data_IF_175560789271
#
_entry.id   IF_175560789271
#
_cell.length_a   1.000
_cell.length_b   1.000
_cell.length_c   1.000
_cell.angle_alpha   90.00
_cell.angle_beta   90.00
_cell.angle_gamma   90.00
#
_symmetry.space_group_name_H-M   'P 1'
#
loop_
_entity.id
_entity.type
_entity.pdbx_description
1 polymer ?
#
# COMPACT_ATOMS: atom_id res chain seq x y z
N UNK A 1 8.16 37.11 -3.10
CA UNK A 1 8.83 36.51 -1.54
C UNK A 1 10.03 35.66 -2.39
N UNK A 2 11.34 35.62 -1.28
CA UNK A 2 12.28 34.78 -1.38
C UNK A 2 11.70 33.52 -0.75
N UNK A 3 12.13 32.10 -1.40
CA UNK A 3 11.95 30.85 -0.64
C UNK A 3 12.87 30.56 0.34
N UNK A 4 12.18 29.41 1.59
CA UNK A 4 12.92 29.32 2.55
C UNK A 4 13.73 27.80 2.39
N UNK A 5 14.79 28.29 1.65
CA UNK A 5 15.44 26.80 1.33
C UNK A 5 16.10 26.23 2.60
N UNK A 6 16.23 25.03 2.90
CA UNK A 6 17.19 24.08 3.75
C UNK A 6 18.16 23.22 2.75
N UNK A 7 19.32 22.92 3.20
CA UNK A 7 20.72 22.34 2.70
C UNK A 7 19.81 20.69 2.91
N UNK A 8 19.47 19.53 2.42
CA UNK A 8 19.72 18.54 2.03
C UNK A 8 20.31 17.27 2.34
N UNK A 9 21.69 17.74 1.45
CA UNK A 9 22.78 17.03 1.35
C UNK A 9 23.74 16.97 0.03
N UNK A 10 24.69 16.54 -0.34
CA UNK A 10 26.03 16.72 -1.27
C UNK A 10 27.06 15.61 -1.41
N UNK A 11 27.00 14.96 -2.31
CA UNK A 11 28.00 13.75 -2.80
C UNK A 11 29.56 14.22 -3.57
N UNK A 12 29.43 15.68 -3.64
CA UNK A 12 30.86 16.30 -3.75
C UNK A 12 32.10 16.54 -2.78
N UNK A 13 33.24 16.19 -3.28
CA UNK A 13 34.32 15.84 -1.72
C UNK A 13 34.38 17.25 -1.89
N UNK A 14 34.66 17.89 -2.40
CA UNK A 14 35.70 19.30 -2.93
C UNK A 14 34.59 20.56 -3.46
N UNK A 15 33.57 21.08 -3.22
CA UNK A 15 32.51 22.31 -3.57
C UNK A 15 31.16 22.27 -3.87
N UNK A 16 30.47 21.37 -2.75
CA UNK A 16 29.11 21.35 -2.62
C UNK A 16 28.17 21.58 -3.70
N UNK A 17 28.83 20.92 -4.98
CA UNK A 17 28.15 21.07 -6.41
C UNK A 17 28.44 19.65 -7.01
N UNK A 18 27.51 18.70 -7.14
CA UNK A 18 26.16 18.61 -7.11
C UNK A 18 25.31 18.68 -5.58
N UNK A 19 23.98 19.36 -5.17
CA UNK A 19 23.72 19.34 -3.85
C UNK A 19 22.08 19.48 -4.09
N UNK A 20 21.13 19.20 -3.28
CA UNK A 20 19.95 18.60 -3.23
C UNK A 20 19.73 19.99 -2.06
N UNK A 21 17.87 20.79 -2.07
CA UNK A 21 17.79 21.45 -1.27
C UNK A 21 16.10 21.10 -1.21
N UNK A 22 15.55 21.74 -0.14
CA UNK A 22 14.20 21.73 0.00
C UNK A 22 13.54 22.88 0.11
N UNK A 23 12.40 23.46 -0.17
CA UNK A 23 11.78 24.82 -0.15
C UNK A 23 10.93 24.48 1.19
N UNK A 24 11.12 25.10 2.08
CA UNK A 24 10.23 24.49 3.36
C UNK A 24 8.74 24.85 3.40
N UNK A 25 8.40 25.72 2.61
CA UNK A 25 7.18 26.37 2.59
C UNK A 25 6.07 25.31 1.37
N UNK A 26 6.89 25.14 0.34
CA UNK A 26 5.91 24.26 -0.53
C UNK A 26 6.37 22.47 -0.72
N UNK A 27 7.97 22.21 -0.08
CA UNK A 27 8.12 21.17 -0.08
C UNK A 27 8.62 20.56 -1.48
N UNK A 28 8.72 21.59 -2.43
CA UNK A 28 9.54 21.11 -3.51
C UNK A 28 11.12 21.01 -3.30
N UNK A 29 11.44 20.15 -4.45
CA UNK A 29 12.99 19.93 -4.36
C UNK A 29 13.69 20.83 -5.28
N UNK A 30 14.92 21.24 -4.85
CA UNK A 30 15.76 21.83 -5.88
C UNK A 30 16.91 21.03 -5.97
N UNK A 31 17.10 21.06 -7.37
CA UNK A 31 18.81 20.24 -7.51
C UNK A 31 19.63 21.40 -8.07
N UNK A 32 20.99 21.29 -7.09
CA UNK A 32 21.73 22.46 -7.71
C UNK A 32 23.01 21.20 -8.17
N UNK A 33 23.48 21.93 -9.51
CA UNK A 33 24.74 21.28 -10.59
C UNK A 33 24.84 22.21 -11.58
N UNK A 34 25.62 21.27 -12.37
CA UNK A 34 25.84 22.09 -13.71
C UNK A 34 24.92 21.74 -14.55
N UNK A 35 24.28 22.94 -15.20
CA UNK A 35 23.08 22.99 -15.94
C UNK A 35 24.17 21.89 -17.66
N UNK A 36 22.91 21.28 -18.41
CA UNK A 36 22.97 20.61 -19.55
C UNK A 36 22.93 22.37 -20.74
N UNK A 37 23.56 22.27 -21.48
CA UNK A 37 23.87 23.68 -22.19
C UNK A 37 24.00 23.32 -23.90
N UNK A 38 24.41 22.34 -23.62
CA UNK A 38 24.46 21.37 -25.61
C UNK A 38 23.20 21.34 -26.20
N UNK A 39 23.08 21.77 -27.23
CA UNK A 39 21.79 22.07 -28.10
C UNK A 39 21.58 20.15 -28.68
N UNK A 40 22.55 19.56 -28.49
CA UNK A 40 22.15 18.39 -28.72
C UNK A 40 21.78 17.48 -28.07
N UNK A 41 22.38 17.59 -26.69
CA UNK A 41 21.61 16.76 -25.27
C UNK A 41 20.22 17.49 -25.03
N UNK A 42 20.11 19.16 -25.26
CA UNK A 42 18.76 19.17 -24.97
C UNK A 42 17.66 18.99 -26.01
N UNK A 43 17.98 18.79 -26.80
CA UNK A 43 16.91 18.13 -28.36
C UNK A 43 16.75 16.86 -27.79
N UNK A 44 17.40 15.91 -27.06
CA UNK A 44 17.31 14.77 -26.93
C UNK A 44 15.68 14.79 -25.42
N UNK A 45 15.76 15.85 -24.32
CA UNK A 45 15.15 15.58 -23.55
C UNK A 45 13.40 16.40 -24.09
N UNK A 46 12.78 15.03 -23.68
CA UNK A 46 11.16 15.06 -23.80
C UNK A 46 10.52 16.27 -23.25
N UNK A 47 9.59 16.97 -23.75
CA UNK A 47 8.86 17.82 -22.88
C UNK A 47 9.90 19.47 -22.18
N UNK A 48 10.88 19.41 -22.79
CA UNK A 48 11.94 20.71 -22.34
C UNK A 48 11.11 22.04 -23.16
N UNK A 49 11.03 22.57 -22.50
CA UNK A 49 10.85 24.21 -23.34
C UNK A 49 11.60 25.77 -22.94
N UNK A 50 11.26 26.50 -23.73
CA UNK A 50 12.18 27.53 -23.22
C UNK A 50 12.58 28.17 -21.85
N UNK A 51 11.83 27.82 -20.88
CA UNK A 51 11.86 28.38 -19.57
C UNK A 51 12.67 27.09 -18.49
N UNK A 52 12.81 26.09 -19.10
CA UNK A 52 13.28 25.18 -18.38
C UNK A 52 14.77 24.90 -18.16
N UNK A 53 15.13 24.72 -17.11
CA UNK A 53 16.53 24.07 -17.10
C UNK A 53 16.97 22.39 -16.59
N UNK A 54 17.78 21.93 -17.50
CA UNK A 54 17.96 20.89 -17.23
C UNK A 54 19.64 20.83 -16.61
N UNK A 55 20.02 19.99 -15.50
CA UNK A 55 20.70 19.63 -14.49
C UNK A 55 21.22 18.30 -14.43
N UNK A 56 22.39 18.03 -14.72
CA UNK A 56 23.02 16.76 -15.04
C UNK A 56 23.46 16.15 -13.32
N UNK A 57 23.05 15.67 -12.13
CA UNK A 57 23.56 14.95 -11.22
C UNK A 57 23.55 13.24 -11.51
N UNK A 58 24.87 12.90 -10.57
CA UNK A 58 24.96 11.66 -10.01
C UNK A 58 23.76 10.94 -9.64
N UNK A 59 23.91 9.71 -9.71
CA UNK A 59 22.55 9.11 -8.94
C UNK A 59 22.66 8.89 -7.49
N UNK A 60 23.92 8.60 -7.10
CA UNK A 60 23.98 8.27 -5.74
C UNK A 60 23.54 9.58 -4.93
N UNK A 61 23.45 11.15 -5.83
CA UNK A 61 22.66 12.36 -5.00
C UNK A 61 21.44 12.18 -4.37
N UNK A 62 20.62 11.40 -5.53
CA UNK A 62 19.27 11.54 -5.43
C UNK A 62 19.00 10.16 -4.74
N UNK A 63 19.58 9.18 -4.28
CA UNK A 63 19.65 8.02 -3.95
C UNK A 63 19.75 8.79 -2.04
N UNK A 64 20.94 9.21 -2.07
CA UNK A 64 21.68 9.43 -0.86
C UNK A 64 20.64 10.52 -0.04
N UNK A 65 20.30 12.00 -0.79
CA UNK A 65 19.87 12.77 0.07
C UNK A 65 18.30 13.35 -0.64
N UNK A 66 17.64 12.22 -1.90
CA UNK A 66 16.30 12.54 -1.87
C UNK A 66 15.38 12.20 -0.74
N UNK A 67 13.99 12.62 -0.59
CA UNK A 67 13.11 12.48 0.23
C UNK A 67 13.20 11.35 0.17
N UNK A 68 12.46 10.60 1.42
CA UNK A 68 12.56 9.13 1.42
C UNK A 68 10.54 9.08 1.66
N UNK A 69 10.29 9.81 2.37
CA UNK A 69 9.23 9.76 3.07
C UNK A 69 8.48 11.03 1.13
N UNK A 70 6.96 10.32 1.46
CA UNK A 70 6.35 11.25 0.78
C UNK A 70 5.25 11.62 1.97
N UNK A 71 4.69 12.65 2.24
CA UNK A 71 3.54 13.19 2.72
C UNK A 71 2.38 12.46 2.02
N UNK A 72 2.10 11.11 1.82
CA UNK A 72 1.29 10.24 1.34
C UNK A 72 -0.17 10.61 2.23
N UNK A 73 -0.87 11.40 1.72
CA UNK A 73 -2.57 11.84 2.62
C UNK A 73 -2.97 10.65 1.80
N UNK A 74 -3.27 9.63 2.25
CA UNK A 74 -4.09 8.51 2.40
C UNK A 74 -5.34 8.69 1.90
N UNK A 75 -5.80 9.07 0.23
CA UNK A 75 -7.03 8.55 -0.24
C UNK A 75 -7.82 7.85 0.27
N UNK A 76 -9.04 8.03 1.76
CA UNK A 76 -9.88 7.29 2.14
C UNK A 76 -11.02 6.78 1.17
N UNK A 77 -10.86 5.80 1.09
CA UNK A 77 -12.17 5.29 0.55
C UNK A 77 -13.58 4.80 0.90
N UNK A 78 -14.82 4.98 0.41
CA UNK A 78 -16.01 4.34 1.70
C UNK A 78 -16.27 2.93 1.53
N UNK A 79 -16.83 2.53 2.38
CA UNK A 79 -17.06 1.15 2.23
C UNK A 79 -17.69 0.27 0.83
N UNK A 80 -18.24 1.05 -0.09
CA UNK A 80 -18.60 0.95 -1.24
C UNK A 80 -17.56 0.26 -2.16
N UNK A 81 -16.62 1.42 -2.02
CA UNK A 81 -15.42 1.70 -3.11
C UNK A 81 -14.64 0.26 -2.61
N UNK A 82 -14.23 0.44 -0.76
CA UNK A 82 -13.61 -0.70 -0.74
C UNK A 82 -14.44 -2.31 -1.19
N UNK A 83 -15.43 -2.16 -0.97
CA UNK A 83 -16.57 -3.59 -1.47
C UNK A 83 -15.99 -3.75 -2.94
N UNK A 84 -15.76 -2.88 -3.89
CA UNK A 84 -15.31 -3.19 -4.74
C UNK A 84 -13.99 -3.59 -5.12
N UNK A 85 -13.07 -3.45 -4.21
CA UNK A 85 -11.71 -3.89 -4.76
C UNK A 85 -11.80 -5.65 -4.48
N UNK A 86 -12.91 -6.22 -3.97
CA UNK A 86 -13.52 -7.44 -3.68
C UNK A 86 -13.71 -8.09 -4.82
N UNK A 87 -14.36 -7.58 -5.61
CA UNK A 87 -15.11 -7.72 -7.13
C UNK A 87 -14.56 -7.17 -8.61
N UNK A 88 -13.38 -6.22 -8.31
CA UNK A 88 -12.60 -5.82 -9.39
C UNK A 88 -11.22 -6.50 -9.73
N UNK A 89 -10.41 -7.30 -8.64
CA UNK A 89 -8.90 -7.55 -8.68
C UNK A 89 -8.99 -8.30 -9.86
N UNK A 90 -7.93 -8.67 -10.45
CA UNK A 90 -7.28 -9.17 -11.50
C UNK A 90 -6.72 -10.37 -11.35
N UNK A 91 -5.99 -10.50 -10.52
CA UNK A 91 -4.92 -11.53 -9.71
C UNK A 91 -5.25 -11.97 -8.83
N UNK A 92 -5.45 -11.37 -7.96
CA UNK A 92 -5.00 -12.04 -6.36
C UNK A 92 -5.14 -10.82 -4.98
N UNK A 93 -5.91 -11.52 -4.15
CA UNK A 93 -6.59 -10.73 -3.33
C UNK A 93 -6.18 -11.66 -1.67
N UNK A 94 -5.87 -11.06 -0.93
CA UNK A 94 -5.65 -11.12 0.16
C UNK A 94 -5.44 -10.36 1.39
N UNK A 95 -6.31 -11.15 2.41
CA UNK A 95 -5.95 -9.85 3.60
C UNK A 95 -5.67 -11.07 4.92
N UNK A 96 -4.31 -9.97 5.15
CA UNK A 96 -3.30 -10.21 6.80
C UNK A 96 -4.12 -10.28 7.86
N UNK A 97 -4.22 -10.97 8.66
CA UNK A 97 -4.62 -10.86 10.02
C UNK A 97 -3.79 -11.30 11.51
N UNK A 98 -3.77 -10.36 12.31
CA UNK A 98 -2.30 -10.07 12.72
C UNK A 98 -2.75 -10.05 14.20
N UNK A 99 -3.93 -10.17 14.54
CA UNK A 99 -4.82 -9.66 15.81
C UNK A 99 -5.34 -11.04 16.72
N UNK A 100 -5.25 -10.76 17.86
CA UNK A 100 -5.99 -11.81 18.60
C UNK A 100 -7.15 -12.12 19.10
N UNK A 101 -7.83 -11.14 18.10
CA UNK A 101 -9.73 -11.05 17.49
C UNK A 101 -9.91 -9.52 17.79
N UNK A 102 -11.48 -9.34 17.47
CA UNK A 102 -11.40 -7.99 17.11
C UNK A 102 -12.81 -7.80 18.62
N UNK A 103 -12.93 -6.22 18.89
CA UNK A 103 -14.14 -6.27 20.18
C UNK A 103 -15.28 -6.40 19.18
N UNK A 104 -15.50 -5.85 17.51
CA UNK A 104 -16.43 -6.41 17.14
C UNK A 104 -17.21 -7.12 16.78
N UNK A 105 -16.41 -8.23 16.90
CA UNK A 105 -16.91 -9.79 17.01
C UNK A 105 -17.87 -10.21 18.33
N UNK A 106 -17.07 -9.46 19.46
CA UNK A 106 -17.55 -9.73 20.64
C UNK A 106 -19.22 -9.59 21.06
N UNK A 107 -19.56 -8.24 19.68
CA UNK A 107 -20.69 -7.81 19.94
C UNK A 107 -21.78 -9.09 18.70
N UNK A 108 -21.33 -9.86 17.97
CA UNK A 108 -21.70 -10.58 17.36
C UNK A 108 -22.72 -12.31 17.59
N UNK A 109 -23.97 -12.11 17.68
CA UNK A 109 -24.56 -13.70 18.28
C UNK A 109 -23.47 -14.61 17.85
N UNK A 110 -23.02 -15.09 16.14
CA UNK A 110 -21.97 -16.17 15.90
C UNK A 110 -21.04 -15.91 16.99
N UNK A 111 -20.33 -14.96 18.06
CA UNK A 111 -19.30 -15.29 18.56
C UNK A 111 -19.87 -16.11 20.18
N UNK A 112 -21.17 -15.47 20.43
CA UNK A 112 -21.51 -16.20 21.64
C UNK A 112 -21.87 -17.79 21.33
N UNK A 113 -22.58 -17.92 19.95
CA UNK A 113 -22.85 -19.02 19.58
C UNK A 113 -21.41 -20.00 19.22
N UNK A 114 -20.69 -19.60 18.89
CA UNK A 114 -19.29 -19.81 19.06
C UNK A 114 -18.44 -20.51 20.62
N UNK A 115 -18.52 -19.97 21.66
CA UNK A 115 -18.63 -19.62 22.61
C UNK A 115 -19.39 -20.87 23.14
N UNK A 116 -20.22 -21.13 23.17
CA UNK A 116 -21.42 -22.20 23.50
C UNK A 116 -20.74 -23.44 22.79
N UNK A 117 -20.85 -23.86 21.41
CA UNK A 117 -20.58 -24.94 20.54
C UNK A 117 -19.30 -25.29 20.14
N UNK A 118 -18.05 -24.48 20.02
CA UNK A 118 -16.77 -24.30 19.42
C UNK A 118 -17.24 -24.41 17.65
N UNK A 119 -18.23 -23.87 17.35
CA UNK A 119 -18.43 -23.66 15.40
C UNK A 119 -19.10 -22.69 15.56
N UNK A 120 -18.55 -21.66 14.77
CA UNK A 120 -19.37 -20.33 14.53
C UNK A 120 -20.26 -20.96 12.89
N UNK A 121 -21.36 -19.85 13.46
CA UNK A 121 -22.68 -19.96 12.42
C UNK A 121 -21.72 -19.66 10.69
N UNK A 122 -22.38 -20.47 9.71
CA UNK A 122 -21.75 -20.20 8.82
C UNK A 122 -23.21 -20.41 7.88
N UNK A 123 -23.41 -19.01 6.92
CA UNK A 123 -23.92 -18.63 5.76
C UNK A 123 -23.46 -18.73 4.71
N UNK A 124 -22.63 -20.34 3.32
CA UNK A 124 -22.58 -20.12 2.41
C UNK A 124 -23.58 -19.75 1.10
N UNK A 125 -24.71 -19.01 1.45
CA UNK A 125 -25.55 -18.62 0.38
C UNK A 125 -25.25 -17.05 0.63
N UNK A 126 -24.74 -16.44 1.42
CA UNK A 126 -24.37 -15.13 1.35
C UNK A 126 -24.00 -14.43 0.29
N UNK A 127 -24.22 -13.13 -0.16
CA UNK A 127 -23.61 -12.20 -1.12
C UNK A 127 -21.79 -12.30 -1.47
N UNK A 128 -21.16 -12.18 -0.11
CA UNK A 128 -19.84 -12.71 -0.02
C UNK A 128 -19.26 -13.99 -0.66
N UNK A 129 -19.83 -14.65 -0.31
CA UNK A 129 -19.54 -16.16 -0.30
C UNK A 129 -19.87 -16.65 -2.16
N UNK A 130 -21.14 -16.07 -2.27
CA UNK A 130 -20.75 -15.98 -3.75
C UNK A 130 -20.48 -15.30 -4.82
N UNK A 131 -19.96 -13.93 -4.17
CA UNK A 131 -19.07 -13.46 -4.86
C UNK A 131 -17.43 -13.99 -5.05
N UNK A 132 -16.96 -14.85 -3.97
CA UNK A 132 -15.90 -15.02 -4.01
C UNK A 132 -16.02 -16.73 -4.88
N UNK A 133 -17.10 -17.41 -4.67
CA UNK A 133 -16.94 -18.41 -5.64
C UNK A 133 -16.67 -18.03 -7.14
N UNK A 134 -17.37 -17.21 -7.46
CA UNK A 134 -17.54 -16.05 -8.60
C UNK A 134 -16.29 -15.47 -8.64
N UNK A 135 -15.35 -15.25 -8.22
CA UNK A 135 -14.01 -14.83 -8.27
C UNK A 135 -12.67 -16.10 -8.17
N UNK A 136 -13.26 -17.01 -7.59
CA UNK A 136 -12.31 -18.12 -7.55
C UNK A 136 -12.61 -19.12 -8.97
N UNK A 137 -13.84 -19.20 -9.43
CA UNK A 137 -14.25 -19.86 -10.64
C UNK A 137 -13.86 -19.11 -11.80
N UNK A 138 -13.68 -18.26 -11.92
CA UNK A 138 -12.58 -17.06 -12.77
C UNK A 138 -11.05 -17.78 -12.57
N UNK A 139 -10.16 -18.20 -11.81
CA UNK A 139 -8.85 -18.51 -11.71
C UNK A 139 -8.15 -17.72 -11.12
N UNK A 140 -9.03 -16.66 -10.74
CA UNK A 140 -8.28 -15.76 -9.33
C UNK A 140 -8.08 -16.49 -7.94
N UNK A 141 -7.37 -16.36 -7.23
CA UNK A 141 -6.87 -16.25 -5.47
C UNK A 141 -7.44 -15.09 -4.69
N UNK A 142 -7.91 -15.36 -4.23
CA UNK A 142 -8.92 -14.86 -2.68
C UNK A 142 -8.44 -15.66 -1.51
N UNK A 143 -8.21 -15.16 -0.41
CA UNK A 143 -7.66 -15.74 0.94
C UNK A 143 -7.46 -14.98 1.94
N UNK A 144 -6.89 -15.81 3.21
CA UNK A 144 -6.84 -14.76 4.46
C UNK A 144 -5.46 -15.45 5.15
N UNK A 145 -4.50 -14.90 5.56
CA UNK A 145 -3.61 -15.33 6.14
C UNK A 145 -3.20 -14.60 7.46
N UNK A 146 -3.15 -15.74 8.37
CA UNK A 146 -3.53 -15.54 9.27
C UNK A 146 -1.82 -15.61 10.82
N UNK A 147 -1.54 -14.67 11.27
CA UNK A 147 -0.62 -14.84 12.59
C UNK A 147 -1.02 -15.49 13.60
N UNK A 148 -1.54 -16.63 14.03
CA UNK A 148 -1.81 -17.45 15.10
C UNK A 148 -0.32 -17.24 16.75
N UNK A 149 -1.29 -17.06 17.53
CA UNK A 149 -0.51 -16.88 18.78
C UNK A 149 -0.31 -18.47 19.14
N UNK A 150 0.55 -18.97 20.22
CA UNK A 150 0.70 -20.22 20.55
C UNK A 150 1.15 -20.37 22.32
N UNK A 151 -0.23 -20.82 23.05
CA UNK A 151 -2.06 -20.78 22.46
C UNK A 151 -2.56 -20.05 22.07
N UNK A 152 -3.16 -20.47 20.89
CA UNK A 152 -4.46 -19.40 19.87
C UNK A 152 -5.27 -18.63 21.19
N UNK A 153 -5.84 -17.66 20.93
CA UNK A 153 -6.55 -16.80 21.28
C UNK A 153 -8.36 -17.39 21.68
N UNK A 154 -8.52 -17.87 22.22
CA UNK A 154 -10.53 -17.43 21.50
C UNK A 154 -10.90 -16.59 20.52
N UNK A 155 -10.55 -15.34 20.51
CA UNK A 155 -10.82 -14.86 19.19
C UNK A 155 -10.02 -15.37 17.57
N UNK A 156 -8.81 -15.57 17.61
CA UNK A 156 -7.95 -16.36 16.91
C UNK A 156 -8.64 -17.87 16.79
N UNK A 157 -9.57 -18.53 17.69
CA UNK A 157 -10.16 -19.59 16.99
C UNK A 157 -11.80 -19.33 16.83
N UNK A 158 -12.21 -18.42 17.24
CA UNK A 158 -13.51 -17.71 16.54
C UNK A 158 -12.70 -17.71 15.09
N UNK A 159 -11.87 -17.00 14.86
CA UNK A 159 -11.91 -16.70 13.08
C UNK A 159 -11.55 -17.57 12.49
N UNK A 160 -10.69 -18.64 13.07
CA UNK A 160 -10.44 -19.65 12.37
C UNK A 160 -11.32 -21.18 12.48
N UNK A 161 -12.53 -21.00 13.02
CA UNK A 161 -13.74 -21.42 13.46
C UNK A 161 -14.65 -21.37 11.88
N UNK A 162 -14.47 -19.49 11.30
CA UNK A 162 -14.85 -19.03 10.07
C UNK A 162 -14.01 -19.34 8.63
N UNK A 163 -12.81 -19.91 9.26
CA UNK A 163 -11.83 -20.36 8.19
C UNK A 163 -13.05 -21.46 7.17
N UNK A 164 -13.40 -22.56 7.98
CA UNK A 164 -14.37 -23.42 7.21
C UNK A 164 -15.17 -22.79 5.99
N UNK A 165 -15.48 -21.63 6.31
CA UNK A 165 -16.59 -21.03 5.48
C UNK A 165 -15.76 -20.32 3.64
N UNK A 166 -14.21 -19.99 4.22
CA UNK A 166 -13.81 -20.15 3.17
C UNK A 166 -12.96 -21.09 2.49
N UNK A 167 -12.99 -22.46 2.78
CA UNK A 167 -12.59 -23.55 2.57
C UNK A 167 -13.82 -23.84 1.39
N UNK A 168 -15.34 -23.68 2.38
CA UNK A 168 -16.22 -24.07 1.20
C UNK A 168 -16.58 -23.36 0.10
N UNK A 169 -16.14 -22.33 0.21
CA UNK A 169 -16.29 -20.86 -1.13
C UNK A 169 -15.17 -21.37 -1.98
N UNK A 170 -14.35 -21.76 -1.88
CA UNK A 170 -13.37 -21.46 -2.55
C UNK A 170 -12.94 -22.85 -3.52
N UNK A 171 -13.59 -23.25 -4.48
CA UNK A 171 -13.22 -24.03 -5.00
C UNK A 171 -11.84 -24.75 -5.18
N UNK A 172 -10.82 -25.44 -4.90
CA UNK A 172 -9.79 -26.27 -4.73
C UNK A 172 -10.13 -27.21 -6.79
N UNK A 173 -9.56 -26.01 -7.73
CA UNK A 173 -9.86 -27.45 -8.83
C UNK A 173 -8.22 -27.81 -8.99
#
# INVERSE_FOLDING_TARGET
>A
MARRLRFSGTDSKNGGCPAVHEDLDSGEIIVQGKPLTDPEDLAQLQHFGPKDAAVAVPRELLVNHGPKEMERVPKLIGLEEFGRLFTTFEHSAWHLETRGGYASDREDDGYTEFLATGTAPMDLDSDWCANIRRQTEAGKYVGRVRVVDDPPTEGQMFLLSYARCNAATSAFG
#
